data_IF_233702470345
#
_entry.id   IF_233702470345
#
_cell.length_a   1.000
_cell.length_b   1.000
_cell.length_c   1.000
_cell.angle_alpha   90.00
_cell.angle_beta   90.00
_cell.angle_gamma   90.00
#
_symmetry.space_group_name_H-M   'P 1'
#
loop_
_entity.id
_entity.type
_entity.pdbx_description
1 polymer ?
#
# COMPACT_ATOMS: atom_id res chain seq x y z
N UNK A 1 -3.56 -1.29 -10.29
CA UNK A 1 -3.27 -0.24 -11.42
C UNK A 1 -3.73 1.18 -10.86
N UNK A 2 -3.12 2.28 -11.28
CA UNK A 2 -2.87 3.65 -10.74
C UNK A 2 -3.52 4.26 -11.61
N UNK A 3 -4.03 3.70 -12.73
CA UNK A 3 -4.93 3.74 -14.40
C UNK A 3 -6.21 3.77 -13.95
N UNK A 4 -6.52 2.49 -13.61
CA UNK A 4 -8.33 1.94 -13.27
C UNK A 4 -8.55 2.28 -11.63
N UNK A 5 -7.32 2.26 -10.99
CA UNK A 5 -7.64 2.91 -9.60
C UNK A 5 -8.45 1.34 -9.07
N UNK A 6 -7.82 -0.08 -9.48
CA UNK A 6 -8.82 -1.49 -9.22
C UNK A 6 -6.98 -2.27 -9.02
N UNK A 7 -7.38 -2.93 -8.13
CA UNK A 7 -6.42 -4.09 -7.72
C UNK A 7 -6.69 -5.04 -8.06
N UNK A 8 -6.30 -6.09 -8.94
CA UNK A 8 -6.82 -7.12 -9.44
C UNK A 8 -6.00 -8.28 -8.84
N UNK A 9 -6.44 -9.62 -7.78
CA UNK A 9 -6.02 -10.35 -7.23
C UNK A 9 -6.16 -11.70 -8.46
N UNK A 10 -4.67 -12.25 -8.15
CA UNK A 10 -4.45 -13.82 -8.79
C UNK A 10 -4.29 -14.39 -7.84
N UNK A 11 -4.42 -16.05 -7.95
CA UNK A 11 -4.41 -16.67 -7.24
C UNK A 11 -3.96 -18.24 -8.71
N UNK A 12 -2.92 -18.79 -8.25
CA UNK A 12 -2.38 -19.90 -9.15
C UNK A 12 -3.08 -19.50 -10.50
N UNK A 13 -2.57 -18.02 -11.35
CA UNK A 13 -2.76 -17.52 -12.36
C UNK A 13 -3.89 -17.32 -12.40
N UNK A 14 -4.96 -17.27 -11.77
CA UNK A 14 -6.27 -16.71 -12.02
C UNK A 14 -6.76 -15.83 -11.48
N UNK A 15 -7.30 -14.66 -11.72
CA UNK A 15 -8.20 -13.37 -11.13
C UNK A 15 -9.23 -14.02 -9.97
N UNK A 16 -9.25 -13.86 -9.04
CA UNK A 16 -9.96 -14.69 -8.09
C UNK A 16 -10.81 -13.43 -7.24
N UNK A 17 -10.59 -11.77 -7.74
CA UNK A 17 -11.09 -10.69 -6.75
C UNK A 17 -10.15 -9.61 -7.85
N UNK A 18 -11.49 -8.24 -7.91
CA UNK A 18 -11.53 -7.46 -8.30
C UNK A 18 -11.38 -6.38 -7.03
N UNK A 19 -11.09 -5.41 -6.44
CA UNK A 19 -11.00 -4.29 -5.64
C UNK A 19 -10.96 -3.12 -6.17
N UNK A 20 -11.94 -2.58 -5.63
CA UNK A 20 -11.46 -0.55 -5.63
C UNK A 20 -10.59 -0.68 -4.75
N UNK A 21 -9.83 0.74 -5.36
CA UNK A 21 -8.62 1.11 -4.43
C UNK A 21 -8.17 3.02 -4.73
N UNK A 22 -7.62 3.33 -3.85
CA UNK A 22 -7.34 4.57 -3.86
C UNK A 22 -6.08 4.60 -3.14
N UNK A 23 -4.81 4.80 -4.21
CA UNK A 23 -3.39 5.16 -3.60
C UNK A 23 -3.02 6.88 -3.18
N UNK A 24 -1.50 6.88 -3.60
CA UNK A 24 -0.80 8.28 -3.38
C UNK A 24 -1.48 9.15 -4.24
N UNK A 25 -2.38 10.28 -3.91
CA UNK A 25 -2.91 11.88 -4.61
C UNK A 25 -1.35 12.44 -4.69
N UNK A 26 -1.61 12.90 -5.86
CA UNK A 26 -0.39 14.17 -6.67
C UNK A 26 0.55 14.43 -5.43
N UNK A 27 1.61 14.30 -6.03
CA UNK A 27 3.23 14.96 -4.76
C UNK A 27 2.93 13.62 -3.52
N UNK A 28 2.67 12.93 -3.39
CA UNK A 28 2.45 11.54 -2.71
C UNK A 28 2.71 10.23 -3.03
N UNK A 29 2.19 10.07 -4.81
CA UNK A 29 2.15 8.68 -5.38
C UNK A 29 2.72 7.25 -4.98
N UNK A 30 2.04 6.44 -4.79
CA UNK A 30 2.56 5.50 -4.97
C UNK A 30 3.28 4.87 -6.02
N UNK A 31 4.61 4.35 -5.64
CA UNK A 31 5.95 4.11 -6.90
C UNK A 31 5.29 2.95 -7.28
N UNK A 32 5.79 3.03 -9.20
CA UNK A 32 5.59 1.59 -9.47
C UNK A 32 6.86 0.51 -8.73
N UNK A 33 6.22 -0.61 -9.15
CA UNK A 33 7.05 -1.37 -8.78
C UNK A 33 6.61 -2.61 -8.23
N UNK A 34 7.92 -3.43 -7.12
CA UNK A 34 7.03 -5.26 -7.14
C UNK A 34 7.33 -5.07 -5.58
N UNK A 35 6.29 -4.47 -4.70
CA UNK A 35 6.34 -4.88 -3.17
C UNK A 35 6.42 -6.25 -2.76
N UNK A 36 6.32 -6.31 -1.39
CA UNK A 36 6.43 -7.91 -0.55
C UNK A 36 5.80 -7.48 0.51
N UNK A 37 4.70 -7.92 0.96
CA UNK A 37 3.99 -7.98 2.49
C UNK A 37 4.75 -8.51 3.24
N UNK A 38 5.16 -7.37 4.36
CA UNK A 38 5.66 -7.55 5.52
C UNK A 38 4.59 -7.93 6.62
N UNK A 39 4.88 -7.27 7.87
CA UNK A 39 4.18 -7.23 9.27
C UNK A 39 2.90 -6.82 8.94
N UNK A 40 2.12 -7.72 9.25
CA UNK A 40 -0.15 -7.23 9.50
C UNK A 40 -0.08 -6.84 10.68
N UNK A 41 -1.24 -5.84 10.99
CA UNK A 41 -1.24 -5.68 12.23
C UNK A 41 -3.22 -5.61 12.10
N UNK A 42 -3.40 -6.18 13.13
CA UNK A 42 -5.40 -5.66 12.94
C UNK A 42 -5.59 -4.33 13.37
N UNK A 43 -4.70 -3.60 13.71
CA UNK A 43 -4.82 -2.52 14.21
C UNK A 43 -3.78 -1.97 14.39
N UNK A 44 -3.14 -0.25 13.97
CA UNK A 44 -2.27 0.33 14.13
C UNK A 44 -2.83 1.52 13.92
N UNK A 45 -1.81 2.74 14.88
CA UNK A 45 -1.71 4.17 14.57
C UNK A 45 -0.15 4.64 13.70
N UNK A 46 -1.12 5.19 12.46
CA UNK A 46 -0.37 5.48 11.71
C UNK A 46 0.37 7.06 11.59
N UNK A 47 1.38 7.59 12.16
CA UNK A 47 2.10 8.62 12.32
C UNK A 47 3.13 9.27 11.67
N UNK A 48 2.85 10.06 10.86
CA UNK A 48 4.03 11.12 9.97
C UNK A 48 5.13 11.11 10.70
N UNK A 49 5.50 11.39 11.96
CA UNK A 49 6.17 11.69 12.58
C UNK A 49 7.30 10.71 13.16
N UNK A 50 6.96 9.21 12.73
CA UNK A 50 7.93 8.29 12.60
C UNK A 50 9.02 8.23 11.03
N UNK A 51 8.06 8.84 10.17
CA UNK A 51 9.06 9.32 9.00
C UNK A 51 9.47 10.13 8.95
N UNK A 52 9.60 11.29 9.73
CA UNK A 52 10.50 12.88 9.59
C UNK A 52 9.78 13.95 9.62
N UNK A 53 8.19 13.29 9.19
CA UNK A 53 7.29 14.34 9.54
C UNK A 53 6.26 15.01 10.46
N UNK A 54 6.71 15.86 11.47
CA UNK A 54 5.82 16.03 12.15
C UNK A 54 4.50 16.03 12.51
N UNK A 55 3.32 15.58 12.94
CA UNK A 55 1.85 15.52 13.18
C UNK A 55 1.42 17.16 12.78
N UNK A 56 2.30 17.95 13.50
CA UNK A 56 1.57 19.29 12.97
C UNK A 56 1.82 20.06 11.79
N UNK A 57 2.93 19.58 10.94
CA UNK A 57 3.17 19.86 9.71
C UNK A 57 2.22 20.03 8.91
N UNK A 58 1.89 20.83 7.54
CA UNK A 58 0.87 20.72 6.39
C UNK A 58 0.80 19.25 5.93
N UNK A 59 1.62 18.40 5.89
CA UNK A 59 1.72 17.06 5.78
C UNK A 59 1.74 16.19 6.50
N UNK A 60 1.92 16.40 7.89
CA UNK A 60 1.85 15.63 8.84
C UNK A 60 0.06 14.86 8.64
N UNK A 61 0.28 13.66 9.35
CA UNK A 61 -1.28 12.98 9.49
C UNK A 61 -0.98 12.21 10.83
N UNK A 62 -1.91 11.39 11.70
CA UNK A 62 -2.28 10.83 12.73
C UNK A 62 -3.85 9.69 12.36
N UNK A 63 -3.04 9.05 12.27
CA UNK A 63 -4.39 8.31 11.69
C UNK A 63 -4.67 6.64 12.31
N UNK A 64 -5.48 6.45 12.64
CA UNK A 64 -5.95 4.78 13.46
C UNK A 64 -6.32 4.06 11.88
N UNK A 65 -5.46 3.17 11.96
CA UNK A 65 -6.12 2.25 10.50
C UNK A 65 -6.54 1.10 11.31
N UNK A 66 -7.10 -0.01 10.43
CA UNK A 66 -7.55 -1.43 10.73
C UNK A 66 -6.56 -1.89 9.47
N UNK A 67 -6.80 -3.25 9.51
CA UNK A 67 -6.58 -4.39 8.50
C UNK A 67 -5.11 -3.68 7.63
N UNK A 68 -4.57 -3.67 8.68
CA UNK A 68 -3.07 -3.06 7.86
C UNK A 68 -1.87 -4.00 7.74
N UNK A 69 -1.24 -4.04 5.86
CA UNK A 69 -0.59 -5.13 5.79
C UNK A 69 0.88 -4.57 5.20
N UNK A 70 2.35 -4.09 6.01
CA UNK A 70 3.29 -3.45 5.57
C UNK A 70 3.72 -3.62 3.82
N UNK A 71 3.81 -3.00 3.12
CA UNK A 71 4.30 -3.07 1.93
C UNK A 71 6.08 -2.45 1.58
N UNK A 72 6.19 -1.67 2.82
CA UNK A 72 7.58 -0.66 2.79
C UNK A 72 8.22 -0.14 3.90
N UNK A 73 9.48 -0.33 3.88
CA UNK A 73 10.09 0.56 5.25
C UNK A 73 9.30 1.91 5.72
N UNK A 74 9.28 2.57 4.55
CA UNK A 74 9.37 4.21 4.71
C UNK A 74 7.22 4.23 4.55
N UNK A 75 6.42 3.42 5.33
CA UNK A 75 5.11 3.63 5.78
C UNK A 75 4.39 3.21 4.69
N UNK A 76 4.48 3.06 3.43
CA UNK A 76 3.63 2.40 2.42
C UNK A 76 2.51 1.26 3.21
N UNK A 77 1.43 1.85 3.44
CA UNK A 77 0.53 0.05 3.55
C UNK A 77 -0.62 -0.39 2.55
N UNK A 78 -1.11 -1.31 2.74
CA UNK A 78 -2.29 -1.90 2.02
C UNK A 78 -3.51 -1.85 3.33
N UNK A 79 -4.22 -1.04 3.83
CA UNK A 79 -5.65 -1.16 4.70
C UNK A 79 -6.71 -0.93 4.42
N UNK A 80 -7.61 -1.44 5.75
CA UNK A 80 -8.83 -0.28 5.45
C UNK A 80 -8.90 0.94 5.59
N UNK A 81 -9.75 1.73 4.74
CA UNK A 81 -9.59 3.54 4.60
C UNK A 81 -11.34 3.60 4.78
N UNK A 82 -12.08 3.41 5.52
CA UNK A 82 -13.75 3.51 5.46
C UNK A 82 -13.93 5.02 4.98
N UNK A 83 -12.76 6.13 5.54
CA UNK A 83 -13.44 7.21 5.24
C UNK A 83 -13.33 7.79 3.49
N UNK A 84 -12.37 6.78 2.48
CA UNK A 84 -11.96 6.92 1.14
C UNK A 84 -13.11 6.39 0.56
N UNK A 85 -13.76 5.41 0.68
CA UNK A 85 -15.14 5.36 0.04
C UNK A 85 -15.35 6.00 -1.25
N UNK A 86 -15.69 7.04 -1.32
CA UNK A 86 -15.76 7.98 -2.47
C UNK A 86 -14.51 8.09 -3.21
N UNK A 87 -13.43 7.58 -2.93
CA UNK A 87 -12.07 7.88 -3.97
C UNK A 87 -11.96 6.54 -4.72
N UNK A 88 -11.82 5.54 -3.63
CA UNK A 88 -11.87 4.16 -3.98
C UNK A 88 -12.22 3.65 -5.42
N UNK A 89 -11.51 3.43 -6.62
CA UNK A 89 -12.04 2.90 -7.26
C UNK A 89 -12.27 4.63 -8.67
N UNK A 90 -12.04 5.38 -8.07
CA UNK A 90 -12.21 6.75 -8.92
C UNK A 90 -11.11 7.58 -8.80
N UNK A 91 -10.15 8.00 -8.00
CA UNK A 91 -8.79 8.93 -8.05
C UNK A 91 -8.30 8.37 -6.50
N UNK A 92 -7.47 9.54 -6.46
CA UNK A 92 -6.36 9.06 -5.77
C UNK A 92 -6.32 9.84 -4.49
N UNK A 93 -6.40 9.49 -3.13
CA UNK A 93 -6.50 10.27 -2.16
C UNK A 93 -5.35 10.47 -0.26
N UNK A 94 -5.11 9.24 -0.81
CA UNK A 94 -4.03 9.13 0.16
C UNK A 94 -2.30 9.97 0.40
N UNK A 95 -1.94 9.59 1.28
CA UNK A 95 -0.36 9.80 1.29
C UNK A 95 0.65 8.71 0.39
N UNK A 96 0.37 8.08 -0.07
CA UNK A 96 0.91 7.24 -0.61
C UNK A 96 0.43 5.03 -0.61
N UNK A 97 0.03 4.73 0.85
CA UNK A 97 -1.16 3.68 0.97
C UNK A 97 -1.96 3.38 0.53
N UNK A 98 -2.32 2.12 -0.10
CA UNK A 98 -3.78 1.59 -0.88
C UNK A 98 -4.85 1.50 0.04
N UNK A 99 -5.75 2.52 -0.26
CA UNK A 99 -7.01 2.30 0.70
C UNK A 99 -7.39 1.56 0.10
N UNK A 100 -8.85 0.90 0.73
CA UNK A 100 -9.54 -0.35 0.54
C UNK A 100 -10.68 -0.30 1.61
N UNK A 101 -11.67 -0.49 0.95
CA UNK A 101 -12.96 -0.86 2.41
C UNK A 101 -12.79 -1.85 3.10
N UNK A 102 -13.54 -1.35 4.63
CA UNK A 102 -13.01 -2.49 5.38
C UNK A 102 -13.45 -3.81 5.15
N UNK A 103 -14.30 -4.09 4.22
CA UNK A 103 -14.85 -6.00 4.23
C UNK A 103 -13.17 -6.08 3.16
N UNK A 104 -13.00 -5.27 2.32
CA UNK A 104 -11.54 -5.90 1.72
C UNK A 104 -10.48 -6.06 2.02
N UNK A 105 -10.41 -5.20 3.06
CA UNK A 105 -8.61 -4.73 4.05
C UNK A 105 -8.90 -6.04 4.69
N UNK A 106 -10.28 -6.20 5.64
CA UNK A 106 -10.19 -7.67 5.98
C UNK A 106 -9.99 -8.97 5.66
N UNK A 107 -10.64 -8.86 4.45
CA UNK A 107 -10.22 -9.87 3.29
C UNK A 107 -8.56 -10.05 3.04
N UNK A 108 -7.93 -8.93 3.07
CA UNK A 108 -6.79 -9.19 2.37
C UNK A 108 -5.67 -9.67 3.65
N UNK A 109 -6.02 -9.00 5.21
CA UNK A 109 -5.92 -9.21 5.90
C UNK A 109 -5.63 -10.83 6.77
N UNK A 110 -6.87 -11.42 6.26
CA UNK A 110 -7.59 -12.98 6.26
C UNK A 110 -6.69 -13.55 5.17
N UNK A 111 -6.16 -13.45 4.11
CA UNK A 111 -5.66 -14.48 3.02
C UNK A 111 -4.30 -13.69 2.47
N UNK A 112 -3.79 -12.88 2.67
CA UNK A 112 -2.69 -12.44 2.38
C UNK A 112 -1.59 -13.11 3.36
N UNK A 113 -0.06 -13.21 2.83
CA UNK A 113 0.71 -13.94 4.05
C UNK A 113 2.13 -13.09 3.80
N UNK A 114 3.09 -12.55 4.69
CA UNK A 114 4.35 -12.43 4.68
C UNK A 114 5.02 -12.97 3.29
N UNK A 115 5.26 -12.06 2.75
CA UNK A 115 6.33 -12.38 1.23
C UNK A 115 5.39 -12.63 0.17
N UNK A 116 4.27 -12.26 0.35
CA UNK A 116 3.13 -12.27 -0.95
C UNK A 116 3.38 -10.94 -1.71
N UNK A 117 3.05 -10.99 -3.19
CA UNK A 117 3.53 -9.71 -3.90
C UNK A 117 2.33 -9.08 -4.48
N UNK A 118 2.94 -7.48 -3.85
CA UNK A 118 1.86 -6.71 -4.76
C UNK A 118 2.51 -5.83 -5.76
N UNK A 119 2.16 -5.62 -6.82
CA UNK A 119 2.98 -4.72 -7.78
C UNK A 119 2.19 -3.53 -8.62
N UNK A 120 2.54 -2.36 -8.27
CA UNK A 120 2.14 -1.35 -8.59
C UNK A 120 2.19 -1.15 -9.96
N UNK A 121 1.67 -0.33 -11.01
CA UNK A 121 1.83 -0.34 -12.53
C UNK A 121 1.07 1.03 -12.52
N UNK A 122 1.37 1.84 -13.74
CA UNK A 122 0.36 2.99 -13.85
C UNK A 122 0.62 4.52 -12.96
N UNK A 123 1.40 3.72 -12.22
CA UNK A 123 1.53 5.70 -11.29
C UNK A 123 3.09 5.80 -11.55
N UNK A 124 3.42 6.64 -10.89
CA UNK A 124 4.78 7.67 -11.20
C UNK A 124 5.30 7.32 -10.39
N UNK A 125 6.75 7.36 -10.52
CA UNK A 125 7.81 7.02 -9.59
C UNK A 125 8.25 5.68 -9.62
N UNK A 126 9.22 5.59 -9.20
CA UNK A 126 9.99 3.95 -8.77
C UNK A 126 10.06 3.27 -7.50
N UNK A 127 10.15 2.30 -7.03
CA UNK A 127 10.55 2.09 -5.65
C UNK A 127 11.51 1.53 -5.59
N UNK A 128 11.78 2.43 -4.65
CA UNK A 128 13.75 2.13 -4.25
C UNK A 128 14.06 0.66 -3.82
N UNK A 129 15.37 0.07 -4.22
CA UNK A 129 15.65 -1.03 -3.55
C UNK A 129 15.93 -1.10 -2.26
N UNK A 130 15.79 -0.29 -1.47
CA UNK A 130 15.83 -0.14 0.00
C UNK A 130 14.92 0.10 0.57
N UNK A 131 13.59 0.25 0.03
CA UNK A 131 12.30 0.45 0.55
C UNK A 131 11.56 -0.93 0.55
N UNK A 132 11.15 -1.53 -0.44
CA UNK A 132 10.69 -2.70 -0.93
C UNK A 132 11.34 -3.55 0.40
N UNK A 133 10.28 -4.35 0.68
CA UNK A 133 10.62 -5.38 2.38
C UNK A 133 11.63 -6.75 1.52
N UNK A 134 11.40 -7.23 0.45
CA UNK A 134 12.10 -8.19 -0.29
C UNK A 134 13.49 -8.10 -0.26
N UNK A 135 14.06 -8.60 0.60
CA UNK A 135 15.36 -9.30 0.28
C UNK A 135 16.05 -9.93 -0.88
N UNK A 136 14.76 -10.94 -1.12
CA UNK A 136 14.79 -11.94 -2.57
C UNK A 136 14.19 -11.04 -3.90
N UNK A 137 14.25 -10.02 -3.60
CA UNK A 137 13.23 -9.05 -4.90
C UNK A 137 14.68 -9.14 -5.82
N UNK A 138 14.13 -9.00 -7.50
CA UNK A 138 15.40 -8.85 -8.53
C UNK A 138 16.04 -8.14 -8.12
N UNK A 139 17.32 -8.28 -7.82
CA UNK A 139 18.48 -7.52 -8.02
C UNK A 139 19.02 -6.79 -6.52
N UNK A 140 18.17 -7.44 -5.70
CA UNK A 140 18.23 -7.09 -4.19
C UNK A 140 19.62 -7.04 -3.43
N UNK A 141 20.67 -8.31 -4.18
CA UNK A 141 21.46 -8.95 -3.84
C UNK A 141 22.93 -8.29 -4.88
N UNK A 142 22.50 -7.60 -5.93
CA UNK A 142 23.21 -7.55 -6.90
C UNK A 142 24.07 -6.50 -6.55
N UNK A 143 24.24 -5.56 -5.31
CA UNK A 143 24.99 -4.36 -4.91
C UNK A 143 25.99 -5.04 -3.81
N UNK A 144 26.41 -6.35 -3.87
CA UNK A 144 27.37 -7.17 -2.92
C UNK A 144 28.40 -7.75 -3.99
#
# INVERSE_FOLDING_TARGET
DDKSHMITVYSDGKVIRHVPTSMGKPGHETPNGTYYIGDKHRHIIMDSSTYGVPVTAPEGYRTDVEYALRMTYSGIFLHAAPWSMAAQGHYDSSHGCLNVSMDNGRWFFEHWLLGDVVRVVNSRGVLSKNDGMGDWAPGAYSAY
#
